data_IF_423738064022
#
_entry.id   IF_423738064022
#
_cell.length_a   1.000
_cell.length_b   1.000
_cell.length_c   1.000
_cell.angle_alpha   90.00
_cell.angle_beta   90.00
_cell.angle_gamma   90.00
#
_symmetry.space_group_name_H-M   'P 1'
#
loop_
_entity.id
_entity.type
_entity.pdbx_description
1 polymer ?
#
# COMPACT_ATOMS: atom_id res chain seq x y z
N UNK A 1 -9.71 1.35 8.98
CA UNK A 1 -8.77 1.45 7.73
C UNK A 1 -8.36 1.99 8.27
N UNK A 2 -6.50 2.55 7.89
CA UNK A 2 -5.42 3.46 8.44
C UNK A 2 -4.63 3.60 7.09
N UNK A 3 -4.82 4.67 6.58
CA UNK A 3 -4.29 5.00 5.35
C UNK A 3 -2.75 6.42 5.37
N UNK A 4 -1.32 6.15 4.89
CA UNK A 4 -0.85 7.40 4.88
C UNK A 4 -0.06 6.84 4.28
N UNK A 5 1.00 7.80 4.30
CA UNK A 5 2.75 7.86 4.39
C UNK A 5 3.36 7.95 5.54
N UNK A 6 3.85 6.81 5.52
CA UNK A 6 4.62 6.15 6.98
C UNK A 6 6.04 6.04 7.08
N UNK A 7 6.61 6.92 5.65
CA UNK A 7 7.40 6.79 6.07
C UNK A 7 8.56 5.89 6.51
N UNK A 8 8.35 4.54 6.36
CA UNK A 8 8.52 2.93 6.63
C UNK A 8 8.00 2.33 5.97
N UNK A 9 8.80 1.00 5.83
CA UNK A 9 8.13 -0.46 5.30
C UNK A 9 7.15 -0.81 6.50
N UNK A 10 6.16 -1.57 5.31
CA UNK A 10 4.89 -2.21 5.85
C UNK A 10 5.22 -3.45 7.10
N UNK A 11 6.33 -3.73 7.34
CA UNK A 11 7.07 -4.47 8.39
C UNK A 11 7.72 -4.15 9.36
N UNK A 12 8.18 -3.00 9.11
CA UNK A 12 8.88 -2.34 9.88
C UNK A 12 8.54 -2.00 11.43
N UNK A 13 9.81 -2.30 12.29
CA UNK A 13 9.38 -2.04 13.91
C UNK A 13 8.40 -1.06 14.38
N UNK A 14 8.42 -0.14 13.37
CA UNK A 14 8.02 1.69 14.15
C UNK A 14 6.03 0.84 13.82
N UNK A 15 5.90 0.11 12.78
CA UNK A 15 4.72 -0.42 12.74
C UNK A 15 4.20 -1.35 13.62
N UNK A 16 5.04 -2.01 14.60
CA UNK A 16 5.01 -3.54 14.96
C UNK A 16 3.35 -3.19 15.78
N UNK A 17 2.98 -2.11 16.57
CA UNK A 17 1.92 -2.07 17.45
C UNK A 17 0.50 -1.90 16.23
N UNK A 18 0.44 -1.55 15.35
CA UNK A 18 -0.11 -1.32 14.23
C UNK A 18 -0.66 -2.81 13.90
N UNK A 19 0.67 -3.20 13.16
CA UNK A 19 0.63 -4.74 12.73
C UNK A 19 -0.41 -6.00 13.42
N UNK A 20 -0.34 -5.71 14.98
CA UNK A 20 -0.83 -6.52 15.55
C UNK A 20 -2.81 -6.64 15.60
N UNK A 21 -2.75 -5.78 14.99
CA UNK A 21 -4.59 -5.58 14.72
C UNK A 21 -4.96 -4.82 13.37
N UNK A 22 -4.18 -4.79 12.45
CA UNK A 22 -4.37 -4.24 11.23
C UNK A 22 -3.42 -5.66 10.12
N UNK A 23 -3.75 -5.59 8.57
CA UNK A 23 -2.94 -5.91 7.82
C UNK A 23 -2.31 -5.28 6.44
N UNK A 24 -1.44 -5.04 6.46
CA UNK A 24 -1.04 -4.23 4.78
C UNK A 24 -2.22 -4.63 3.78
N UNK A 25 -2.80 -4.03 3.07
CA UNK A 25 -3.42 -4.05 2.06
C UNK A 25 -2.89 -4.92 0.94
N UNK A 26 -1.84 -4.24 0.79
CA UNK A 26 -0.81 -4.54 -0.79
C UNK A 26 -0.21 -5.62 -0.54
N UNK A 27 0.42 -5.56 0.72
CA UNK A 27 1.73 -7.16 1.00
C UNK A 27 0.27 -8.69 1.22
N UNK A 28 -0.88 -8.47 1.80
CA UNK A 28 -1.65 -9.14 1.70
C UNK A 28 -2.15 -9.67 0.22
N UNK A 29 -2.25 -9.35 -0.62
CA UNK A 29 -2.74 -8.92 -1.82
C UNK A 29 -1.53 -9.89 -3.35
N UNK A 30 -0.57 -9.18 -2.54
CA UNK A 30 0.93 -9.78 -3.81
C UNK A 30 1.66 -10.67 -2.60
N UNK A 31 1.05 -11.78 -1.82
CA UNK A 31 1.79 -12.43 -0.67
C UNK A 31 3.20 -12.89 -1.64
N UNK A 32 3.29 -13.65 -3.12
CA UNK A 32 3.66 -14.34 -3.99
C UNK A 32 4.74 -13.73 -4.73
N UNK A 33 4.10 -12.02 -4.93
CA UNK A 33 5.39 -11.67 -6.32
C UNK A 33 6.67 -11.62 -5.48
N UNK A 34 7.28 -11.52 -6.46
CA UNK A 34 8.89 -11.20 -6.45
C UNK A 34 8.96 -9.63 -6.89
N UNK A 35 7.95 -9.02 -7.80
CA UNK A 35 8.15 -7.86 -7.92
C UNK A 35 8.54 -6.55 -6.87
N UNK A 36 9.56 -5.93 -7.08
CA UNK A 36 9.91 -4.75 -6.66
C UNK A 36 8.99 -3.77 -6.99
N UNK A 37 8.21 -3.30 -5.44
CA UNK A 37 7.27 -1.89 -5.61
C UNK A 37 7.67 -0.56 -5.23
N UNK A 38 7.16 0.46 -5.39
CA UNK A 38 7.40 1.48 -5.00
C UNK A 38 6.60 1.93 -4.62
N UNK A 39 5.81 2.97 -3.81
CA UNK A 39 5.19 4.07 -3.89
C UNK A 39 5.51 5.72 -4.20
N UNK A 40 7.06 5.82 -4.06
CA UNK A 40 8.41 6.61 -4.87
C UNK A 40 8.04 6.75 -5.93
N UNK A 41 7.35 7.69 -6.20
CA UNK A 41 7.70 8.47 -8.23
C UNK A 41 9.23 8.27 -8.13
N UNK A 42 9.65 7.00 -9.49
CA UNK A 42 11.13 6.82 -9.46
C UNK A 42 11.77 8.13 -10.46
N UNK A 43 11.04 8.71 -11.10
CA UNK A 43 11.64 10.29 -11.81
C UNK A 43 11.75 10.83 -10.67
N UNK A 44 11.67 11.15 -9.61
CA UNK A 44 12.33 11.77 -8.16
C UNK A 44 13.15 11.28 -7.53
N UNK A 45 12.79 9.88 -7.32
CA UNK A 45 13.52 8.77 -6.43
C UNK A 45 14.42 8.11 -6.74
N UNK A 46 15.85 7.81 -6.85
CA UNK A 46 16.34 6.73 -7.52
C UNK A 46 16.14 5.55 -6.57
N UNK A 47 15.82 5.42 -5.34
CA UNK A 47 15.80 4.30 -4.95
C UNK A 47 13.94 3.72 -4.78
N UNK A 48 13.71 2.76 -5.06
CA UNK A 48 12.33 2.31 -4.46
C UNK A 48 11.47 1.83 -3.15
N UNK A 49 11.18 2.27 -2.96
CA UNK A 49 10.14 2.54 -1.43
C UNK A 49 8.72 2.52 -1.46
N UNK A 50 8.23 1.48 -0.79
CA UNK A 50 6.98 1.29 -0.27
C UNK A 50 6.44 1.46 1.18
N UNK A 51 6.21 2.79 1.23
CA UNK A 51 6.30 3.92 2.33
C UNK A 51 4.48 4.20 2.50
N UNK A 52 3.51 4.77 1.21
CA UNK A 52 2.64 4.61 1.60
C UNK A 52 1.94 3.31 1.50
N UNK A 53 0.65 3.69 2.68
CA UNK A 53 0.08 2.06 3.35
C UNK A 53 -1.35 2.01 3.51
N UNK A 54 -2.10 1.34 2.84
CA UNK A 54 -3.43 0.91 3.44
C UNK A 54 -3.49 -0.24 4.50
N UNK A 55 -3.71 -0.05 5.79
CA UNK A 55 -3.60 -0.87 6.39
C UNK A 55 -5.39 -1.38 6.61
N UNK A 56 -5.43 -2.48 6.61
CA UNK A 56 -7.10 -3.03 7.01
C UNK A 56 -7.33 -3.92 8.42
N UNK A 57 -7.88 -3.30 9.26
CA UNK A 57 -8.50 -3.92 10.51
C UNK A 57 -8.96 -5.63 10.38
N UNK A 58 -7.67 -6.48 10.78
CA UNK A 58 -7.92 -7.78 10.95
C UNK A 58 -9.32 -8.35 10.97
N UNK A 59 -9.80 -9.48 11.13
CA UNK A 59 -10.79 -10.03 10.88
C UNK A 59 -12.50 -9.10 11.20
N UNK A 60 -12.11 -8.14 10.42
CA UNK A 60 -13.27 -6.73 10.03
C UNK A 60 -13.29 -7.15 8.65
N UNK A 61 -12.21 -6.88 7.98
CA UNK A 61 -11.81 -6.68 6.64
C UNK A 61 -10.94 -7.41 6.15
N UNK A 62 -11.12 -7.88 4.62
CA UNK A 62 -10.30 -8.95 3.78
C UNK A 62 -10.03 -7.80 2.43
N UNK A 63 -8.77 -7.46 2.44
CA UNK A 63 -8.22 -7.08 0.83
C UNK A 63 -8.27 -7.73 -0.06
N UNK A 64 -9.34 -7.14 -0.92
CA UNK A 64 -9.70 -8.17 -2.57
C UNK A 64 -8.42 -7.56 -3.44
N UNK A 65 -8.40 -6.21 -3.58
CA UNK A 65 -7.67 -5.74 -4.75
C UNK A 65 -6.64 -4.88 -4.25
N UNK A 66 -5.17 -4.84 -4.48
CA UNK A 66 -4.64 -3.23 -4.45
C UNK A 66 -3.49 -3.11 -5.45
N UNK A 67 -3.80 -1.81 -6.17
CA UNK A 67 -2.55 -0.90 -7.02
C UNK A 67 -2.23 -0.09 -7.06
N UNK A 68 -0.96 0.17 -7.23
CA UNK A 68 -0.38 1.22 -7.77
C UNK A 68 -1.11 2.22 -8.83
N UNK A 69 -1.32 3.87 -8.46
CA UNK A 69 -1.89 4.34 -9.34
C UNK A 69 -1.19 5.13 -9.65
N UNK A 70 -0.97 6.10 -10.77
CA UNK A 70 0.00 7.28 -11.63
C UNK A 70 0.90 7.11 -11.51
N UNK A 71 1.53 5.74 -11.77
CA UNK A 71 3.33 4.88 -12.00
C UNK A 71 3.80 5.38 -13.44
N UNK A 72 3.01 6.11 -13.76
CA UNK A 72 3.28 7.05 -15.63
C UNK A 72 3.01 8.73 -15.88
N UNK A 73 3.68 9.14 -16.07
CA UNK A 73 3.43 10.37 -16.49
C UNK A 73 2.41 10.64 -17.32
N UNK A 74 1.66 12.02 -17.53
CA UNK A 74 0.88 12.16 -18.24
C UNK A 74 1.30 12.29 -19.54
N UNK A 75 0.23 12.61 -20.65
CA UNK A 75 0.88 12.81 -22.07
C UNK A 75 2.07 13.99 -22.05
N UNK A 76 1.76 15.19 -21.29
CA UNK A 76 2.72 16.54 -21.60
C UNK A 76 3.89 16.14 -20.49
N UNK A 77 4.45 14.22 -19.70
CA UNK A 77 5.26 14.43 -18.81
C UNK A 77 5.28 14.95 -17.56
N UNK A 78 4.29 15.90 -17.18
CA UNK A 78 3.84 15.94 -15.86
C UNK A 78 3.39 15.09 -15.18
N UNK A 79 3.90 14.68 -14.17
CA UNK A 79 3.70 13.75 -12.98
C UNK A 79 2.38 14.04 -11.86
N UNK A 80 1.61 13.29 -11.68
CA UNK A 80 0.63 13.80 -10.43
C UNK A 80 1.34 14.03 -9.57
N UNK A 81 2.16 12.89 -8.66
CA UNK A 81 2.55 13.47 -7.15
C UNK A 81 3.87 12.67 -7.40
N UNK A 82 5.05 13.43 -6.56
CA UNK A 82 6.20 12.68 -6.31
C UNK A 82 6.00 10.78 -5.27
N UNK A 83 4.53 11.05 -4.72
CA UNK A 83 4.08 9.75 -4.60
C UNK A 83 3.48 9.13 -5.52
N UNK A 84 3.29 8.08 -5.96
CA UNK A 84 2.40 7.07 -6.72
C UNK A 84 0.99 6.98 -5.30
N UNK A 85 -0.06 7.00 -6.41
CA UNK A 85 -1.47 6.42 -5.31
C UNK A 85 -1.28 5.21 -5.06
N UNK A 86 -2.06 4.97 -4.12
CA UNK A 86 -2.18 3.75 -3.66
C UNK A 86 -3.81 2.97 -3.73
N UNK A 87 -4.23 2.74 -4.14
CA UNK A 87 -6.09 1.89 -4.15
C UNK A 87 -6.07 0.68 -3.71
N UNK A 88 -7.27 0.51 -3.00
CA UNK A 88 -7.41 -0.71 -2.33
C UNK A 88 -9.03 -0.94 -2.58
N UNK A 89 -8.99 -2.14 -2.64
CA UNK A 89 -10.77 -2.72 -2.75
C UNK A 89 -10.36 -3.50 -1.27
N UNK A 90 -11.16 -2.58 -0.36
CA UNK A 90 -12.02 -3.59 0.49
C UNK A 90 -13.39 -4.14 1.02
N UNK A 91 -13.36 -5.66 1.67
CA UNK A 91 -14.79 -5.59 1.86
C UNK A 91 -14.70 -6.74 3.44
N UNK A 92 -16.17 -6.66 3.68
CA UNK A 92 -16.43 -6.67 5.38
C UNK A 92 -16.20 -8.04 5.41
N UNK A 93 -15.75 -8.47 6.46
CA UNK A 93 -15.92 -10.10 6.82
C UNK A 93 -17.23 -10.78 6.98
N UNK A 94 -17.53 -11.87 6.50
CA UNK A 94 -18.52 -12.40 6.84
C UNK A 94 -18.43 -12.66 8.49
N UNK A 95 -19.80 -12.53 9.15
CA UNK A 95 -20.19 -12.33 10.60
C UNK A 95 -19.45 -13.87 10.73
N UNK A 96 -18.99 -13.93 11.88
CA UNK A 96 -18.44 -15.16 12.41
C UNK A 96 -19.50 -16.00 13.71
N UNK A 97 -20.30 -17.21 12.62
CA UNK A 97 -20.94 -17.84 13.08
C UNK A 97 -20.48 -18.23 15.01
#
# INVERSE_FOLDING_TARGET
MIAGDFNTAADALDLEALRKGYGDSYGSVHRNSDATVSTLNLHVFDTPARIDHVFFQQNRLLAREARILFDTPYAEGRWASDHYGVWVRLQLAPDQP
#
